data_IF_847225417005
#
_entry.id   IF_847225417005
#
_cell.length_a   1.000
_cell.length_b   1.000
_cell.length_c   1.000
_cell.angle_alpha   90.00
_cell.angle_beta   90.00
_cell.angle_gamma   90.00
#
_symmetry.space_group_name_H-M   'P 1'
#
loop_
_entity.id
_entity.type
_entity.pdbx_description
1 polymer ?
#
# COMPACT_ATOMS: atom_id res chain seq x y z
N UNK A 1 -32.06 -2.06 -19.12
CA UNK A 1 -31.05 -0.92 -19.48
C UNK A 1 -30.89 0.75 -19.64
N UNK A 2 -30.38 1.72 -18.32
CA UNK A 2 -30.95 2.76 -18.65
C UNK A 2 -30.08 3.73 -19.25
N UNK A 3 -30.86 4.75 -19.96
CA UNK A 3 -29.63 5.66 -21.38
C UNK A 3 -28.35 6.29 -20.73
N UNK A 4 -28.32 6.52 -20.01
CA UNK A 4 -27.18 6.96 -18.77
C UNK A 4 -25.82 5.59 -19.10
N UNK A 5 -26.21 4.65 -19.15
CA UNK A 5 -25.33 3.62 -19.05
C UNK A 5 -24.53 3.01 -20.61
N UNK A 6 -23.83 3.19 -20.38
CA UNK A 6 -22.87 2.77 -21.74
C UNK A 6 -22.09 1.34 -21.65
N UNK A 7 -21.92 0.73 -22.59
CA UNK A 7 -21.36 -0.77 -22.34
C UNK A 7 -19.80 -0.44 -23.21
N UNK A 8 -19.14 -0.78 -23.10
CA UNK A 8 -17.40 -1.09 -24.05
C UNK A 8 -17.69 -2.19 -24.54
N UNK A 9 -16.97 -2.09 -25.46
CA UNK A 9 -16.31 -3.49 -26.72
C UNK A 9 -15.92 -4.81 -25.27
N UNK A 10 -15.78 -4.39 -24.43
CA UNK A 10 -14.75 -5.65 -23.35
C UNK A 10 -16.12 -6.38 -22.60
N UNK A 11 -17.49 -5.71 -22.73
CA UNK A 11 -18.97 -6.48 -22.24
C UNK A 11 -18.74 -5.25 -21.06
N UNK A 12 -17.92 -4.85 -20.16
CA UNK A 12 -18.58 -4.16 -18.88
C UNK A 12 -19.04 -2.83 -19.25
N UNK A 13 -19.82 -2.24 -18.04
CA UNK A 13 -20.48 -1.49 -18.26
C UNK A 13 -19.93 -0.09 -17.76
N UNK A 14 -20.59 1.18 -17.75
CA UNK A 14 -19.59 2.47 -17.34
C UNK A 14 -20.99 3.73 -17.16
N UNK A 15 -21.26 4.26 -16.05
CA UNK A 15 -21.64 5.40 -15.98
C UNK A 15 -20.99 6.62 -14.80
N UNK A 16 -21.48 7.58 -15.29
CA UNK A 16 -20.74 8.94 -14.42
C UNK A 16 -21.71 9.19 -13.35
N UNK A 17 -21.66 8.66 -12.22
CA UNK A 17 -22.50 8.81 -11.40
C UNK A 17 -22.21 10.50 -10.43
N UNK A 18 -21.44 10.92 -10.59
CA UNK A 18 -20.85 12.36 -10.18
C UNK A 18 -20.97 13.52 -10.79
N UNK A 19 -21.22 13.07 -12.35
CA UNK A 19 -20.94 14.56 -13.37
C UNK A 19 -19.89 13.29 -14.27
N UNK A 20 -19.90 14.22 -15.31
CA UNK A 20 -18.75 13.45 -16.68
C UNK A 20 -17.73 14.34 -16.55
N UNK A 21 -17.33 15.27 -15.36
CA UNK A 21 -15.96 16.04 -14.67
C UNK A 21 -15.43 15.13 -13.88
N UNK A 22 -16.22 13.86 -13.35
CA UNK A 22 -15.40 12.59 -12.55
C UNK A 22 -15.17 11.47 -13.37
N UNK A 23 -14.28 10.78 -12.80
CA UNK A 23 -13.91 9.27 -13.31
C UNK A 23 -15.39 8.44 -13.35
N UNK A 24 -15.37 8.07 -14.36
CA UNK A 24 -16.82 7.19 -14.76
C UNK A 24 -16.75 5.55 -13.81
N UNK A 25 -17.57 5.71 -13.41
CA UNK A 25 -17.57 3.94 -12.37
C UNK A 25 -18.05 3.06 -13.40
N UNK A 26 -17.00 1.93 -13.41
CA UNK A 26 -17.26 0.63 -14.53
C UNK A 26 -16.90 -0.84 -13.53
N UNK A 27 -17.99 -1.31 -14.21
CA UNK A 27 -18.58 -2.43 -13.30
C UNK A 27 -19.38 -3.48 -14.54
N UNK A 28 -20.34 -4.68 -13.86
CA UNK A 28 -21.52 -5.06 -14.29
C UNK A 28 -22.11 -4.14 -14.78
N UNK A 29 -23.43 -4.34 -15.03
CA UNK A 29 -24.57 -3.96 -15.35
C UNK A 29 -25.35 -3.44 -14.24
N UNK A 30 -25.57 -4.70 -12.77
CA UNK A 30 -25.92 -4.89 -11.85
C UNK A 30 -25.93 -3.92 -10.96
N UNK A 31 -24.37 -3.69 -10.63
CA UNK A 31 -23.38 -2.61 -10.17
C UNK A 31 -23.46 -1.31 -10.66
N UNK A 32 -23.40 -1.31 -12.12
CA UNK A 32 -23.65 0.58 -12.34
C UNK A 32 -24.83 1.03 -12.36
N UNK A 33 -26.04 0.19 -11.95
CA UNK A 33 -27.49 0.54 -11.58
C UNK A 33 -27.95 0.57 -10.45
N UNK A 34 -26.96 -0.08 -9.74
CA UNK A 34 -27.55 -0.16 -8.38
C UNK A 34 -26.71 1.18 -7.55
N UNK A 35 -25.31 1.74 -8.62
CA UNK A 35 -24.46 2.65 -7.82
C UNK A 35 -25.23 4.22 -8.55
N UNK A 36 -26.39 3.79 -9.63
CA UNK A 36 -27.17 4.88 -10.24
C UNK A 36 -28.57 5.07 -9.48
N UNK A 37 -28.40 4.12 -8.45
CA UNK A 37 -29.69 4.61 -7.51
C UNK A 37 -30.83 3.83 -8.41
N UNK A 38 -30.64 3.48 -9.37
CA UNK A 38 -31.78 3.04 -10.44
C UNK A 38 -32.83 1.37 -9.82
N UNK A 39 -32.05 0.74 -8.96
CA UNK A 39 -32.27 -0.73 -8.72
C UNK A 39 -31.75 -0.55 -6.93
N UNK A 40 -32.85 -0.76 -5.86
CA UNK A 40 -32.79 -0.70 -4.97
C UNK A 40 -31.89 -1.95 -4.47
N UNK A 41 -30.94 -1.66 -3.55
CA UNK A 41 -29.94 -3.30 -2.94
C UNK A 41 -30.99 -3.86 -2.43
N UNK A 42 -30.39 -5.77 -3.26
CA UNK A 42 -31.19 -6.45 -2.33
C UNK A 42 -30.67 -5.90 -0.87
N UNK A 43 -31.75 -5.95 -0.44
CA UNK A 43 -31.33 -5.94 1.35
C UNK A 43 -30.82 -7.00 1.88
N UNK A 44 -29.21 -6.72 2.44
CA UNK A 44 -28.62 -7.58 3.20
C UNK A 44 -28.94 -7.41 4.68
N UNK A 45 -29.28 -8.07 5.19
CA UNK A 45 -29.95 -8.33 6.74
C UNK A 45 -29.33 -7.57 7.97
N UNK A 46 -29.28 -6.21 8.68
CA UNK A 46 -29.30 -5.34 9.48
C UNK A 46 -27.95 -5.71 10.34
N UNK A 47 -27.35 -4.19 9.89
CA UNK A 47 -25.90 -3.84 11.34
C UNK A 47 -24.70 -5.23 10.95
N UNK A 48 -23.91 -5.26 10.27
CA UNK A 48 -22.52 -5.17 11.26
C UNK A 48 -21.86 -4.25 10.44
N UNK A 49 -21.14 -3.53 11.08
CA UNK A 49 -20.08 -2.31 10.99
C UNK A 49 -19.34 -2.62 9.83
N UNK A 50 -19.44 -2.17 8.60
CA UNK A 50 -18.52 -2.13 7.41
C UNK A 50 -17.32 -1.49 7.94
N UNK A 51 -16.20 -1.72 8.35
CA UNK A 51 -15.08 -1.50 8.48
C UNK A 51 -14.98 -1.14 7.43
N UNK A 52 -14.23 -0.41 7.07
CA UNK A 52 -13.49 0.31 5.72
C UNK A 52 -12.67 -0.72 5.43
N UNK A 53 -12.96 -1.33 3.91
CA UNK A 53 -11.77 -2.41 3.34
C UNK A 53 -10.09 -1.84 3.85
N UNK A 54 -9.64 -1.17 4.78
CA UNK A 54 -8.43 -1.22 4.57
C UNK A 54 -7.70 -2.45 3.81
N UNK A 55 -6.89 -1.58 3.02
CA UNK A 55 -6.66 -2.51 1.54
C UNK A 55 -5.83 -3.91 2.25
N UNK A 56 -6.12 -4.65 1.27
CA UNK A 56 -5.14 -6.03 1.34
C UNK A 56 -4.43 -6.27 2.83
N UNK A 57 -4.56 -6.95 3.71
CA UNK A 57 -4.14 -6.95 4.99
C UNK A 57 -3.14 -7.45 4.88
N UNK A 58 -1.79 -6.33 4.83
CA UNK A 58 -0.75 -6.76 4.05
C UNK A 58 0.14 -7.61 5.44
N UNK A 59 0.41 -8.71 4.81
CA UNK A 59 0.82 -9.96 5.90
C UNK A 59 1.98 -9.27 6.63
N UNK A 60 2.46 -9.02 7.96
CA UNK A 60 3.13 -8.09 8.45
C UNK A 60 4.38 -9.37 8.31
N UNK A 61 5.61 -9.75 7.78
CA UNK A 61 6.58 -10.43 8.09
C UNK A 61 7.74 -9.40 8.45
N UNK A 62 8.28 -10.15 9.52
CA UNK A 62 9.89 -10.47 9.99
C UNK A 62 11.11 -10.14 8.34
N UNK A 63 11.85 -8.87 8.82
CA UNK A 63 12.89 -8.69 7.90
C UNK A 63 13.89 -8.59 9.29
N UNK A 64 15.28 -8.58 8.52
CA UNK A 64 16.70 -8.14 9.05
C UNK A 64 16.96 -7.61 7.71
N UNK A 65 17.37 -5.85 8.44
CA UNK A 65 17.75 -5.16 7.85
C UNK A 65 19.80 -4.59 7.50
N UNK A 66 20.50 -4.78 6.97
CA UNK A 66 21.54 -4.17 6.64
C UNK A 66 21.89 -3.21 6.69
N UNK A 67 22.55 -2.08 7.43
CA UNK A 67 22.95 -0.74 6.78
C UNK A 67 24.09 -0.57 6.88
N UNK A 68 25.12 -0.39 5.22
CA UNK A 68 26.41 0.07 4.78
C UNK A 68 26.67 1.13 4.45
N UNK A 69 27.83 1.91 5.54
CA UNK A 69 27.92 3.14 4.59
C UNK A 69 29.48 3.40 3.81
N UNK A 70 29.20 4.23 3.08
CA UNK A 70 30.05 3.64 1.80
C UNK A 70 31.34 4.53 2.08
N UNK A 71 31.73 4.91 3.35
CA UNK A 71 33.20 4.50 3.59
C UNK A 71 33.36 4.02 5.14
N UNK A 72 33.54 2.97 5.29
CA UNK A 72 32.95 2.16 6.66
C UNK A 72 34.22 2.62 7.29
N UNK A 73 34.62 2.39 8.28
CA UNK A 73 35.64 2.00 9.05
C UNK A 73 36.21 0.59 9.09
N UNK A 74 37.12 0.34 9.75
CA UNK A 74 37.60 -0.98 9.34
C UNK A 74 36.93 -2.15 10.21
N UNK A 75 36.27 -1.74 11.30
CA UNK A 75 35.40 -2.47 11.88
C UNK A 75 34.07 -2.32 11.54
N UNK A 76 33.23 -1.69 10.75
CA UNK A 76 32.15 -1.45 9.93
C UNK A 76 31.96 -1.72 8.72
N UNK A 77 33.16 -2.18 8.38
CA UNK A 77 33.24 -3.51 6.69
C UNK A 77 31.86 -3.99 6.90
N UNK A 78 31.13 -4.92 7.66
CA UNK A 78 29.97 -5.81 7.76
C UNK A 78 28.61 -4.81 7.71
N UNK A 79 28.53 -4.01 8.29
CA UNK A 79 27.26 -3.01 8.60
C UNK A 79 26.83 -3.25 9.59
N UNK A 80 26.02 -2.37 10.06
CA UNK A 80 25.39 -2.31 11.33
C UNK A 80 23.76 -3.18 10.77
N UNK A 81 23.72 -4.25 11.74
CA UNK A 81 23.06 -5.14 11.66
C UNK A 81 21.19 -4.93 12.44
N UNK A 82 20.24 -4.55 11.35
CA UNK A 82 18.91 -4.17 12.51
C UNK A 82 17.71 -5.60 12.54
N UNK A 83 17.78 -6.68 13.49
CA UNK A 83 16.86 -7.31 13.03
C UNK A 83 15.78 -7.25 13.78
N UNK A 84 14.82 -8.38 13.38
CA UNK A 84 13.48 -8.17 13.62
C UNK A 84 12.51 -7.34 13.68
N UNK A 85 13.06 -6.87 12.45
CA UNK A 85 12.07 -5.53 11.91
C UNK A 85 10.77 -6.27 11.42
N UNK A 86 9.45 -5.97 12.23
CA UNK A 86 8.02 -6.26 11.79
C UNK A 86 7.43 -5.18 10.51
N UNK A 87 7.58 -5.48 9.18
CA UNK A 87 7.20 -5.24 8.16
C UNK A 87 5.69 -5.74 7.50
N UNK A 88 5.14 -4.74 6.73
CA UNK A 88 4.18 -4.94 5.54
C UNK A 88 5.29 -5.10 4.25
N UNK A 89 6.23 -4.30 4.22
CA UNK A 89 6.92 -4.98 2.65
C UNK A 89 8.86 -4.18 3.81
N UNK A 90 9.69 -4.89 2.27
CA UNK A 90 11.06 -4.45 2.68
C UNK A 90 11.12 -2.76 2.65
N UNK A 91 10.30 -1.77 1.85
CA UNK A 91 10.65 -0.77 2.09
C UNK A 91 10.37 -0.23 3.45
N UNK A 92 9.19 -0.34 3.88
CA UNK A 92 8.73 -0.11 4.92
C UNK A 92 9.82 -0.69 5.96
N UNK A 93 10.59 -1.77 6.36
CA UNK A 93 11.26 -2.60 6.62
C UNK A 93 12.80 -1.49 6.70
N UNK A 94 12.90 -1.01 5.51
CA UNK A 94 14.09 0.15 5.52
C UNK A 94 13.85 1.30 5.79
N UNK A 95 12.86 1.54 5.55
CA UNK A 95 12.40 3.24 6.13
C UNK A 95 11.99 3.06 8.16
N UNK A 96 11.80 2.24 8.27
CA UNK A 96 11.96 1.51 10.08
C UNK A 96 13.48 1.79 10.52
N UNK A 97 14.01 0.81 9.81
CA UNK A 97 16.10 0.70 9.67
C UNK A 97 16.25 2.09 9.51
N UNK A 98 16.04 2.87 8.82
CA UNK A 98 16.59 4.65 8.88
C UNK A 98 16.28 5.46 9.94
N UNK A 99 14.97 5.13 10.40
CA UNK A 99 14.97 6.04 11.49
C UNK A 99 15.26 5.46 13.14
N UNK A 100 15.74 4.43 13.01
CA UNK A 100 16.32 3.97 14.54
C UNK A 100 17.72 4.18 13.86
N UNK A 101 18.40 4.65 12.59
CA UNK A 101 19.57 4.80 12.56
C UNK A 101 19.78 6.10 13.04
N UNK A 102 18.60 7.21 12.73
CA UNK A 102 18.87 8.34 12.74
C UNK A 102 18.86 8.85 14.62
N UNK A 103 18.07 7.66 15.07
CA UNK A 103 17.94 7.93 16.56
C UNK A 103 18.93 7.29 16.94
N UNK A 104 19.57 6.78 16.68
CA UNK A 104 21.56 6.54 17.40
C UNK A 104 22.10 7.28 16.90
N UNK A 105 22.02 8.71 16.19
CA UNK A 105 23.40 9.34 15.34
C UNK A 105 24.04 8.19 14.52
N UNK A 106 23.95 7.49 13.79
CA UNK A 106 24.92 6.56 13.15
C UNK A 106 24.76 7.30 11.95
N UNK A 107 24.18 8.17 11.72
CA UNK A 107 23.84 8.82 10.33
C UNK A 107 24.67 10.49 10.03
N UNK A 108 25.84 10.55 11.01
CA UNK A 108 26.58 11.32 11.20
C UNK A 108 27.43 11.51 9.89
N UNK A 109 27.95 12.61 9.98
CA UNK A 109 28.96 13.09 9.36
C UNK A 109 30.35 12.00 9.25
N UNK A 110 31.15 12.67 7.61
CA UNK A 110 32.00 11.62 7.41
C UNK A 110 32.01 10.04 6.80
N UNK A 111 30.83 9.60 7.04
CA UNK A 111 30.47 8.33 6.47
C UNK A 111 30.39 8.14 4.97
N UNK A 112 29.69 9.23 4.23
CA UNK A 112 29.45 9.27 3.04
C UNK A 112 27.44 8.88 2.92
N UNK A 113 27.27 8.53 2.22
CA UNK A 113 26.26 7.88 1.74
C UNK A 113 25.45 6.43 2.44
N UNK A 114 24.91 6.25 3.13
CA UNK A 114 24.10 5.08 3.83
C UNK A 114 23.01 4.10 2.87
N UNK A 115 23.73 2.65 3.03
CA UNK A 115 22.09 1.62 1.91
C UNK A 115 21.87 0.96 3.21
N UNK A 116 20.60 0.34 2.90
CA UNK A 116 19.93 -0.45 3.99
C UNK A 116 19.39 -1.56 3.02
N UNK A 117 20.19 -2.72 3.20
CA UNK A 117 19.32 -3.94 2.57
C UNK A 117 18.33 -4.73 3.77
N UNK A 118 17.09 -4.83 3.39
CA UNK A 118 16.76 -6.15 3.81
C UNK A 118 15.74 -7.69 3.34
N UNK A 119 16.22 -8.10 3.94
CA UNK A 119 16.61 -9.81 3.88
C UNK A 119 15.12 -9.97 4.77
N UNK A 120 14.13 -10.65 3.90
CA UNK A 120 12.98 -11.58 5.04
C UNK A 120 13.72 -12.71 5.81
N UNK A 121 13.36 -13.12 6.75
CA UNK A 121 13.60 -13.98 7.59
C UNK A 121 12.76 -15.31 7.45
#
# INVERSE_FOLDING_TARGET
>A
MHPAIGQLSNGKFYAYIKGHEDEPFMGTLEEVEVAMDLRAPLEPAPAEEVVTPAGPATQRKTFDVTMRFQYPAWDEVDGVLYQGIVAATKREANDEARAMANSNDLLGWGKGRVTFTAVEQ
#
